data_IF_211754504370
#
_entry.id   IF_211754504370
#
_cell.length_a   1.000
_cell.length_b   1.000
_cell.length_c   1.000
_cell.angle_alpha   90.00
_cell.angle_beta   90.00
_cell.angle_gamma   90.00
#
_symmetry.space_group_name_H-M   'P 1'
#
loop_
_entity.id
_entity.type
_entity.pdbx_description
1 polymer ?
#
# COMPACT_ATOMS: atom_id res chain seq x y z
N UNK A 1 -17.54 20.75 0.41
CA UNK A 1 -18.00 21.80 1.70
C UNK A 1 -17.71 23.10 1.65
N UNK A 2 -18.50 24.28 0.95
CA UNK A 2 -17.79 25.89 1.31
C UNK A 2 -16.89 26.14 2.81
N UNK A 3 -17.52 25.54 3.52
CA UNK A 3 -16.99 25.76 5.36
C UNK A 3 -15.21 25.46 5.51
N UNK A 4 -14.96 24.20 4.86
CA UNK A 4 -13.71 23.31 4.67
C UNK A 4 -12.34 23.99 4.49
N UNK A 5 -11.43 24.63 5.17
CA UNK A 5 -10.21 24.75 4.28
C UNK A 5 -9.47 23.71 3.95
N UNK A 6 -9.48 22.63 4.06
CA UNK A 6 -8.61 21.32 4.48
C UNK A 6 -9.52 20.31 3.19
N UNK A 7 -8.32 20.06 2.04
CA UNK A 7 -8.66 18.79 0.93
C UNK A 7 -8.03 17.41 1.33
N UNK A 8 -8.74 16.70 1.10
CA UNK A 8 -8.29 15.22 1.27
C UNK A 8 -8.66 14.47 -0.38
N UNK A 9 -7.37 13.87 -0.28
CA UNK A 9 -7.44 13.18 -1.66
C UNK A 9 -7.46 11.83 -1.30
N UNK A 10 -7.87 10.19 -1.74
CA UNK A 10 -7.81 8.96 -1.49
C UNK A 10 -7.63 8.30 -2.48
N UNK A 11 -6.06 7.42 -3.03
CA UNK A 11 -6.92 7.10 -4.08
C UNK A 11 -6.57 5.54 -3.59
N UNK A 12 -7.38 4.72 -4.21
CA UNK A 12 -7.32 3.15 -3.36
C UNK A 12 -7.56 1.53 -4.72
N UNK A 13 -6.99 0.92 -4.10
CA UNK A 13 -6.81 -0.30 -4.54
C UNK A 13 -7.91 -1.43 -4.13
N UNK A 14 -8.60 -2.35 -4.91
CA UNK A 14 -9.18 -3.73 -4.11
C UNK A 14 -8.02 -4.15 -4.47
N UNK A 15 -7.28 -4.62 -3.15
CA UNK A 15 -6.15 -5.48 -3.23
C UNK A 15 -5.47 -5.10 -1.83
N UNK A 16 -5.31 -6.33 -1.23
CA UNK A 16 -5.30 -5.67 0.79
C UNK A 16 -4.50 -7.78 1.06
N UNK A 17 -3.86 -7.71 1.86
CA UNK A 17 -2.86 -8.78 2.68
C UNK A 17 -3.83 -9.92 2.74
N UNK A 18 -4.44 -10.37 2.38
CA UNK A 18 -5.78 -11.48 1.64
C UNK A 18 -5.70 -12.07 0.28
N UNK A 19 -5.50 -11.07 -0.34
CA UNK A 19 -5.14 -11.31 -1.93
C UNK A 19 -3.78 -12.07 -2.18
N UNK A 20 -3.29 -12.84 -1.69
CA UNK A 20 -2.48 -13.62 -1.54
C UNK A 20 -1.92 -15.14 -2.41
N UNK A 21 -3.54 -15.28 -2.96
CA UNK A 21 -3.58 -16.21 -3.92
C UNK A 21 -4.45 -15.76 -5.44
N UNK A 22 -4.27 -15.60 -6.39
CA UNK A 22 -4.62 -15.12 -7.69
C UNK A 22 -4.38 -15.15 -9.05
N UNK A 23 -4.97 -15.17 -9.93
CA UNK A 23 -4.76 -15.20 -11.56
C UNK A 23 -4.14 -13.64 -12.13
N UNK A 24 -2.75 -14.08 -12.43
CA UNK A 24 -2.44 -12.61 -12.51
C UNK A 24 -2.62 -11.77 -13.69
N UNK A 25 -2.70 -10.65 -14.36
CA UNK A 25 -3.22 -9.93 -15.14
C UNK A 25 -2.65 -10.57 -16.61
N UNK A 26 -3.66 -11.65 -17.64
CA UNK A 26 -3.21 -11.40 -18.52
C UNK A 26 -2.58 -13.57 -18.73
N UNK A 27 -2.59 -13.92 -17.49
CA UNK A 27 -2.60 -15.34 -17.56
C UNK A 27 -3.58 -15.89 -17.27
N UNK A 28 -3.82 -17.60 -16.91
CA UNK A 28 -4.62 -18.57 -16.87
C UNK A 28 -4.27 -19.29 -15.36
N UNK A 29 -2.95 -19.49 -15.09
CA UNK A 29 -2.60 -19.91 -13.73
C UNK A 29 -2.53 -19.31 -12.31
N UNK A 30 -3.31 -19.97 -11.48
CA UNK A 30 -2.85 -18.73 -10.55
C UNK A 30 -2.17 -19.54 -9.50
N UNK A 31 -1.48 -18.32 -8.98
CA UNK A 31 0.07 -18.11 -8.24
C UNK A 31 -0.54 -18.00 -6.66
N UNK A 32 0.72 -18.13 -5.78
CA UNK A 32 0.51 -17.34 -4.67
C UNK A 32 2.21 -16.57 -4.78
N UNK A 33 1.68 -15.71 -3.52
CA UNK A 33 2.88 -14.95 -3.61
C UNK A 33 3.20 -15.10 -1.95
N UNK A 34 4.12 -14.25 -1.72
CA UNK A 34 4.14 -14.49 -0.11
C UNK A 34 3.84 -13.17 0.39
N UNK A 35 3.37 -13.57 1.74
CA UNK A 35 2.95 -13.25 2.47
C UNK A 35 3.52 -11.66 3.03
N UNK A 36 2.88 -10.42 3.23
CA UNK A 36 3.02 -9.28 3.51
C UNK A 36 3.23 -8.56 2.34
N UNK A 37 3.01 -9.31 0.99
CA UNK A 37 3.63 -8.26 -0.23
C UNK A 37 2.59 -7.37 -0.79
N UNK A 38 1.77 -7.21 -0.19
CA UNK A 38 0.42 -6.19 -0.38
C UNK A 38 0.69 -4.86 0.25
N UNK A 39 1.69 -5.06 1.82
CA UNK A 39 2.16 -3.75 2.22
C UNK A 39 3.47 -3.63 1.90
N UNK A 40 3.87 -4.30 1.54
CA UNK A 40 5.29 -3.96 0.89
C UNK A 40 5.40 -3.36 -0.54
N UNK A 41 4.04 -3.67 -1.15
CA UNK A 41 4.17 -2.36 -2.29
C UNK A 41 3.57 -1.27 -2.17
N UNK A 42 2.79 -1.34 -1.12
CA UNK A 42 2.18 -0.30 -0.74
C UNK A 42 3.92 0.78 -0.30
N UNK A 43 4.74 0.70 0.75
CA UNK A 43 5.90 1.39 0.75
C UNK A 43 6.81 1.52 -0.17
N UNK A 44 6.94 0.54 -1.18
CA UNK A 44 7.61 0.60 -2.52
C UNK A 44 7.15 1.71 -3.49
N UNK A 45 5.78 1.79 -3.52
CA UNK A 45 4.95 3.00 -4.56
C UNK A 45 5.79 4.62 -4.52
N UNK A 46 6.14 4.41 -3.09
CA UNK A 46 6.80 6.00 -2.76
C UNK A 46 8.29 6.41 -2.67
N UNK A 47 8.81 5.03 -3.25
CA UNK A 47 10.26 5.13 -3.94
C UNK A 47 10.09 5.21 -4.91
N UNK A 48 10.98 5.89 -5.35
CA UNK A 48 11.06 6.60 -7.14
C UNK A 48 12.27 6.44 -7.57
N UNK A 49 12.80 6.50 -8.96
CA UNK A 49 14.51 7.03 -9.52
C UNK A 49 14.81 7.91 -8.76
N UNK A 50 13.94 9.47 -8.85
CA UNK A 50 14.30 10.60 -8.37
C UNK A 50 14.14 10.96 -6.87
N UNK A 51 13.72 9.83 -6.23
CA UNK A 51 13.84 10.08 -4.61
C UNK A 51 12.58 9.87 -4.00
N UNK A 52 12.02 10.47 -2.97
CA UNK A 52 10.51 10.25 -2.06
C UNK A 52 9.99 10.59 -2.34
N UNK A 53 8.58 10.35 -2.79
CA UNK A 53 7.66 11.18 -3.20
C UNK A 53 6.59 11.91 -2.15
N UNK A 54 6.83 11.53 -0.86
CA UNK A 54 7.11 12.38 0.52
C UNK A 54 7.25 13.61 0.76
N UNK A 55 8.15 13.59 0.64
CA UNK A 55 9.45 14.97 -0.08
C UNK A 55 8.42 16.31 -1.08
N UNK A 56 8.17 15.48 -2.14
CA UNK A 56 6.81 16.39 -3.36
C UNK A 56 6.05 16.87 -2.32
N UNK A 57 5.34 15.93 -1.64
CA UNK A 57 3.88 15.90 -1.14
C UNK A 57 4.23 17.54 0.00
N UNK A 58 5.26 17.24 0.69
CA UNK A 58 6.19 18.39 1.80
C UNK A 58 6.36 19.76 1.10
N UNK A 59 6.79 19.59 0.01
CA UNK A 59 7.33 21.02 -0.71
C UNK A 59 5.93 21.32 -1.00
N UNK A 60 4.97 20.71 -1.32
CA UNK A 60 3.64 20.92 -1.75
C UNK A 60 2.67 21.50 -0.53
N UNK A 61 3.02 21.52 0.71
CA UNK A 61 2.84 21.86 1.25
C UNK A 61 1.36 21.16 2.31
N UNK A 62 1.45 19.67 1.44
CA UNK A 62 0.45 18.53 1.84
C UNK A 62 1.25 17.61 3.14
N UNK A 63 0.48 16.87 3.63
CA UNK A 63 0.86 15.49 4.39
C UNK A 63 0.08 14.37 3.26
N UNK A 64 1.22 13.74 3.30
CA UNK A 64 0.48 12.23 2.72
C UNK A 64 1.08 11.03 3.34
N UNK A 65 0.25 10.33 3.26
CA UNK A 65 -0.15 9.22 4.06
C UNK A 65 -0.57 7.76 3.11
N UNK A 66 -0.41 6.42 3.32
CA UNK A 66 -1.09 5.39 2.78
C UNK A 66 -1.60 4.52 4.28
N UNK A 67 -2.27 3.50 4.12
CA UNK A 67 -1.97 2.30 4.63
C UNK A 67 -2.67 0.64 3.76
N UNK A 68 -2.20 0.03 4.13
CA UNK A 68 -2.98 -1.26 3.77
C UNK A 68 -3.54 -2.37 4.26
N UNK A 69 -4.93 -3.11 4.76
CA UNK A 69 -6.15 -3.39 5.26
C UNK A 69 -5.91 -5.06 4.46
N UNK A 70 -6.89 -5.43 5.13
CA UNK A 70 -7.27 -7.26 4.50
C UNK A 70 -7.61 -7.18 3.12
N UNK A 71 -8.34 -5.89 2.75
CA UNK A 71 -9.24 -5.77 1.50
C UNK A 71 -8.83 -4.90 0.43
N UNK A 72 -7.94 -3.76 0.77
CA UNK A 72 -7.55 -2.64 0.15
C UNK A 72 -6.52 -1.66 0.65
N UNK A 73 -5.69 -1.29 -0.29
CA UNK A 73 -4.30 -0.77 -0.18
C UNK A 73 -4.47 1.15 -0.80
N UNK A 74 -4.50 2.08 0.33
CA UNK A 74 -4.88 3.50 -0.15
C UNK A 74 -3.73 4.09 0.02
N UNK A 75 -3.98 5.04 -0.99
CA UNK A 75 -2.98 6.38 -0.80
C UNK A 75 -3.63 7.75 -0.59
N UNK A 76 -2.70 8.54 0.03
CA UNK A 76 -3.69 9.65 0.38
C UNK A 76 -2.79 11.04 0.61
N UNK A 77 -3.40 12.26 0.46
CA UNK A 77 -2.82 13.21 1.47
C UNK A 77 -4.11 14.34 1.80
N UNK A 78 -3.70 15.34 2.49
CA UNK A 78 -4.45 16.13 2.54
C UNK A 78 -3.48 17.19 2.53
N UNK A 79 -3.92 18.57 2.31
CA UNK A 79 -3.65 19.84 1.86
C UNK A 79 -4.69 20.71 1.85
N UNK A 80 -4.45 22.17 2.59
CA UNK A 80 -5.18 23.34 2.67
C UNK A 80 -4.66 24.33 1.29
N UNK A 81 -3.93 24.19 0.30
CA UNK A 81 -3.22 24.72 -0.64
C UNK A 81 -2.96 23.96 -1.98
N UNK A 82 -2.82 24.60 -3.26
CA UNK A 82 -2.20 23.67 -4.08
C UNK A 82 -3.14 22.69 -4.51
N UNK A 83 -4.28 22.34 -4.42
CA UNK A 83 -5.06 20.84 -4.25
C UNK A 83 -4.80 20.14 -5.74
N UNK A 84 -4.82 20.81 -6.73
CA UNK A 84 -4.73 20.23 -8.07
C UNK A 84 -3.25 19.67 -8.62
N UNK A 85 -2.57 20.03 -7.59
CA UNK A 85 -0.82 19.73 -8.24
C UNK A 85 -0.76 18.65 -7.00
N UNK A 86 -1.15 18.49 -5.83
CA UNK A 86 -1.43 17.22 -4.93
C UNK A 86 -1.81 16.22 -5.57
N UNK A 87 -2.87 16.82 -6.25
CA UNK A 87 -4.10 15.39 -6.24
C UNK A 87 -3.30 14.65 -8.27
N UNK A 88 -2.73 15.74 -8.96
CA UNK A 88 -1.70 15.31 -9.72
C UNK A 88 -0.46 14.39 -9.26
N UNK A 89 0.21 15.07 -8.11
CA UNK A 89 1.17 13.93 -7.71
C UNK A 89 0.58 12.42 -6.73
N UNK A 90 -0.32 12.70 -6.37
CA UNK A 90 -0.97 11.57 -6.23
C UNK A 90 -1.35 10.56 -7.58
N UNK A 91 -1.82 10.77 -8.26
CA UNK A 91 -2.05 9.86 -9.17
C UNK A 91 -1.05 9.63 -9.85
N UNK A 92 -0.16 10.51 -10.28
CA UNK A 92 1.07 10.26 -10.78
C UNK A 92 2.30 9.00 -10.35
N UNK A 93 2.46 9.07 -9.07
CA UNK A 93 3.16 8.23 -8.58
C UNK A 93 2.31 7.05 -8.09
N UNK A 94 1.67 6.83 -7.91
CA UNK A 94 0.33 5.33 -7.88
C UNK A 94 0.62 4.60 -9.03
N UNK A 95 0.65 5.92 -10.35
CA UNK A 95 0.78 4.87 -11.84
C UNK A 95 1.51 4.50 -12.27
N UNK A 96 3.20 5.42 -11.21
CA UNK A 96 4.47 5.05 -11.77
C UNK A 96 5.25 4.17 -10.90
N UNK A 97 5.11 2.63 -11.26
CA UNK A 97 5.56 1.96 -10.29
C UNK A 97 7.16 1.82 -10.67
N UNK A 98 7.94 1.98 -9.73
CA UNK A 98 9.89 1.75 -9.48
C UNK A 98 10.29 0.75 -8.88
N UNK A 99 10.73 -0.60 -8.56
CA UNK A 99 11.27 -1.30 -8.09
C UNK A 99 12.02 -1.97 -9.02
N UNK A 100 13.51 -2.40 -7.85
CA UNK A 100 15.06 -2.64 -8.35
C UNK A 100 14.96 -3.89 -7.18
N UNK A 101 16.15 -4.93 -7.41
CA UNK A 101 16.10 -5.87 -6.67
C UNK A 101 17.12 -5.31 -5.42
N UNK A 102 18.17 -4.37 -5.69
CA UNK A 102 18.16 -3.35 -4.63
C UNK A 102 17.83 -2.54 -3.36
N UNK A 103 16.94 -2.25 -4.38
CA UNK A 103 15.89 -1.01 -3.24
C UNK A 103 14.56 -1.91 -2.81
N UNK A 104 14.30 -2.75 -3.20
CA UNK A 104 13.35 -3.90 -2.73
C UNK A 104 14.25 -4.72 -1.69
N UNK A 105 15.41 -5.10 -1.43
CA UNK A 105 16.52 -5.62 -0.81
C UNK A 105 16.31 -4.69 0.61
N UNK A 106 16.60 -3.39 0.49
CA UNK A 106 16.95 -2.16 1.47
C UNK A 106 15.40 -2.44 2.63
N UNK A 107 14.33 -2.32 1.35
CA UNK A 107 12.93 -2.09 2.19
C UNK A 107 12.74 -3.51 2.97
N UNK A 108 12.99 -4.88 3.02
CA UNK A 108 12.96 -5.71 3.98
C UNK A 108 13.35 -5.53 5.07
N UNK A 109 14.55 -4.56 5.13
CA UNK A 109 15.40 -3.81 6.05
C UNK A 109 14.62 -3.42 7.11
N UNK A 110 13.91 -2.89 6.61
CA UNK A 110 12.49 -1.36 7.20
C UNK A 110 12.13 -2.12 7.35
N UNK A 111 10.86 -2.85 6.75
CA UNK A 111 9.67 -3.50 7.08
C UNK A 111 9.57 -4.46 7.74
N UNK A 112 11.08 -5.09 8.02
CA UNK A 112 11.52 -6.05 9.43
C UNK A 112 11.33 -6.25 10.25
N UNK A 113 11.90 -4.50 10.79
CA UNK A 113 11.99 -3.18 11.98
C UNK A 113 10.55 -3.21 12.50
N UNK A 114 9.58 -3.07 11.56
CA UNK A 114 8.13 -2.67 11.77
C UNK A 114 7.21 -4.05 12.19
N UNK A 115 7.57 -5.10 11.69
CA UNK A 115 7.19 -6.61 11.95
C UNK A 115 7.58 -6.52 13.12
N UNK A 116 8.97 -6.56 13.81
CA UNK A 116 9.59 -6.24 15.24
C UNK A 116 8.38 -5.55 16.08
N UNK A 117 8.38 -4.34 15.80
CA UNK A 117 7.55 -3.55 16.53
C UNK A 117 6.05 -4.28 16.73
N UNK A 118 5.78 -4.27 15.47
CA UNK A 118 3.84 -5.08 16.11
C UNK A 118 4.13 -6.06 16.76
N UNK A 119 5.48 -6.75 16.93
CA UNK A 119 5.67 -7.69 17.42
C UNK A 119 5.11 -8.02 19.04
N UNK A 120 5.98 -6.69 19.61
CA UNK A 120 6.13 -6.49 21.13
C UNK A 120 5.01 -5.26 21.27
N UNK A 121 3.55 -5.03 20.69
CA UNK A 121 2.08 -4.26 20.57
C UNK A 121 1.48 -5.78 21.05
N UNK A 122 1.56 -5.73 22.72
CA UNK A 122 -0.07 -6.61 23.02
C UNK A 122 -1.43 -6.23 22.15
N UNK A 123 -1.62 -5.82 21.58
CA UNK A 123 -3.12 -5.56 21.45
C UNK A 123 -2.86 -5.92 20.05
N UNK A 124 -2.11 -5.65 19.41
CA UNK A 124 -1.58 -6.34 18.02
C UNK A 124 -1.39 -7.82 17.92
N UNK A 125 -1.19 -8.25 18.90
CA UNK A 125 -0.71 -9.83 19.47
C UNK A 125 -1.93 -10.67 19.70
N UNK A 126 -2.64 -10.05 20.39
CA UNK A 126 -4.21 -10.02 21.20
C UNK A 126 -5.38 -10.02 19.71
N UNK A 127 -5.27 -9.38 18.67
CA UNK A 127 -5.90 -9.23 17.65
C UNK A 127 -6.12 -10.24 16.78
N UNK A 128 -4.57 -10.23 16.32
CA UNK A 128 -4.03 -11.36 15.49
C UNK A 128 -4.07 -12.68 16.10
N UNK A 129 -4.10 -13.12 17.25
CA UNK A 129 -4.48 -14.49 18.21
C UNK A 129 -5.66 -14.93 18.23
N UNK A 130 -6.46 -13.87 18.32
CA UNK A 130 -8.04 -13.80 17.75
C UNK A 130 -8.42 -14.11 16.43
N UNK A 131 -7.87 -13.96 15.27
CA UNK A 131 -8.04 -14.51 14.29
C UNK A 131 -7.71 -15.46 14.12
N UNK A 132 -6.40 -15.88 14.07
CA UNK A 132 -5.59 -17.24 14.21
C UNK A 132 -6.74 -18.23 14.38
N UNK A 133 -6.92 -17.94 15.73
CA UNK A 133 -8.10 -18.66 16.43
C UNK A 133 -9.37 -19.72 15.60
N UNK A 134 -9.70 -17.76 15.26
CA UNK A 134 -11.40 -18.03 14.38
C UNK A 134 -11.03 -18.38 12.80
N UNK A 135 -10.18 -17.85 12.43
CA UNK A 135 -9.83 -18.34 10.91
C UNK A 135 -8.63 -19.07 10.60
N UNK A 136 -8.58 -20.29 11.06
CA UNK A 136 -7.07 -20.82 10.96
C UNK A 136 -6.72 -21.00 9.47
N UNK A 137 -7.96 -21.50 8.37
CA UNK A 137 -7.54 -21.46 6.80
C UNK A 137 -7.83 -20.52 6.25
N UNK A 138 -7.93 -19.45 6.82
CA UNK A 138 -8.37 -18.21 5.84
C UNK A 138 -7.39 -17.25 6.16
N UNK A 139 -6.76 -16.61 4.90
CA UNK A 139 -5.86 -15.60 5.38
C UNK A 139 -6.00 -14.29 6.07
N UNK A 140 -7.09 -14.38 6.70
CA UNK A 140 -7.47 -13.57 7.56
C UNK A 140 -6.61 -13.46 9.08
N UNK A 141 -6.15 -14.63 9.01
CA UNK A 141 -4.82 -14.91 9.99
C UNK A 141 -3.57 -14.84 10.44
N UNK A 142 -3.52 -14.72 8.96
CA UNK A 142 -2.12 -13.69 8.40
C UNK A 142 -1.78 -12.37 8.91
N UNK A 143 -0.81 -11.99 9.41
CA UNK A 143 -0.46 -10.65 9.70
C UNK A 143 -0.26 -9.78 8.21
N UNK A 144 -0.82 -8.55 8.33
CA UNK A 144 -0.74 -7.89 7.33
C UNK A 144 0.79 -7.63 6.76
N UNK A 145 1.79 -7.53 7.33
CA UNK A 145 2.92 -7.04 7.33
C UNK A 145 3.66 -8.31 6.75
N UNK A 146 2.93 -9.72 6.73
CA UNK A 146 3.68 -10.70 7.13
C UNK A 146 4.33 -10.64 8.09
N UNK A 147 5.69 -11.95 7.95
CA UNK A 147 6.68 -12.52 8.33
C UNK A 147 8.09 -12.26 7.75
N UNK A 148 9.15 -11.70 9.05
CA UNK A 148 10.50 -11.39 8.08
C UNK A 148 10.57 -12.27 7.41
N UNK A 149 10.21 -13.88 7.30
CA UNK A 149 10.76 -15.37 6.60
C UNK A 149 9.81 -14.70 5.53
N UNK A 150 9.00 -14.25 5.11
CA UNK A 150 7.91 -14.35 3.88
C UNK A 150 8.13 -13.05 3.47
N UNK A 151 8.30 -12.14 3.92
CA UNK A 151 9.25 -10.54 3.41
C UNK A 151 10.06 -10.85 2.81
N UNK A 152 11.38 -11.46 2.99
CA UNK A 152 12.71 -11.78 2.52
C UNK A 152 12.50 -12.62 1.18
N UNK A 153 11.41 -13.32 0.75
CA UNK A 153 11.36 -14.10 -0.34
C UNK A 153 10.62 -13.15 -1.49
N UNK A 154 10.41 -12.04 -1.27
CA UNK A 154 9.36 -11.30 -2.25
C UNK A 154 10.81 -10.24 -3.26
N UNK A 155 10.84 -10.49 -4.73
CA UNK A 155 11.32 -9.80 -5.55
C UNK A 155 10.64 -9.02 -6.21
N UNK A 156 11.24 -8.21 -6.93
CA UNK A 156 10.58 -6.79 -8.05
C UNK A 156 9.92 -7.56 -8.63
N UNK A 157 9.43 -8.51 -9.45
CA UNK A 157 9.22 -9.54 -9.78
C UNK A 157 7.84 -9.82 -9.41
N UNK A 158 7.74 -10.17 -8.08
CA UNK A 158 6.20 -10.54 -7.03
C UNK A 158 6.04 -9.32 -7.18
N UNK A 159 6.31 -8.02 -7.34
CA UNK A 159 5.92 -6.65 -6.93
C UNK A 159 5.55 -6.03 -8.36
N UNK A 160 6.37 -6.31 -9.25
CA UNK A 160 5.32 -6.18 -10.62
C UNK A 160 4.16 -6.76 -10.82
N UNK A 161 4.17 -8.61 -10.34
CA UNK A 161 3.23 -9.11 -10.76
C UNK A 161 1.74 -8.72 -10.13
N UNK A 162 2.12 -8.40 -8.95
CA UNK A 162 1.08 -7.94 -8.08
C UNK A 162 0.06 -6.47 -8.46
N UNK A 163 1.46 -5.68 -9.14
CA UNK A 163 0.77 -4.31 -9.21
C UNK A 163 -0.21 -4.17 -10.71
N UNK A 164 0.64 -4.99 -11.88
CA UNK A 164 0.13 -5.17 -12.60
C UNK A 164 -1.35 -5.64 -12.71
N UNK A 165 -1.70 -6.71 -11.68
CA UNK A 165 -2.76 -7.27 -11.40
C UNK A 165 -3.97 -6.50 -10.99
N UNK A 166 -3.19 -5.60 -9.80
CA UNK A 166 -4.62 -5.45 -8.73
C UNK A 166 -4.40 -3.33 -9.04
N UNK A 167 -3.71 -2.80 -9.83
CA UNK A 167 -3.34 -1.45 -9.71
C UNK A 167 -3.81 -1.12 -10.93
N UNK A 168 -4.89 -1.60 -11.39
CA UNK A 168 -6.23 -1.27 -13.04
C UNK A 168 -7.10 -0.50 -12.76
N UNK A 169 -7.37 0.84 -13.26
CA UNK A 169 -8.42 1.40 -13.27
C UNK A 169 -9.81 1.04 -12.87
N UNK A 170 -10.16 -0.32 -13.61
CA UNK A 170 -11.24 -0.78 -13.41
C UNK A 170 -11.32 -1.44 -11.78
N UNK A 171 -10.49 -1.05 -10.44
CA UNK A 171 -10.09 -2.33 -9.60
C UNK A 171 -9.65 -0.68 -8.73
N UNK A 172 -9.85 0.25 -9.16
CA UNK A 172 -9.45 1.53 -7.75
C UNK A 172 -10.49 2.44 -8.17
N UNK A 173 -10.32 3.31 -7.36
CA UNK A 173 -11.44 4.22 -6.67
C UNK A 173 -10.74 5.52 -6.08
N UNK A 174 -11.26 6.75 -7.20
CA UNK A 174 -10.49 7.92 -6.61
C UNK A 174 -11.66 9.03 -5.70
N UNK A 175 -11.07 9.28 -4.67
CA UNK A 175 -12.33 9.59 -3.53
C UNK A 175 -12.07 10.99 -3.14
N UNK A 176 -12.21 12.12 -3.51
CA UNK A 176 -11.76 13.50 -3.33
C UNK A 176 -12.90 14.66 -2.47
N UNK A 177 -12.55 14.67 -1.17
CA UNK A 177 -13.54 15.84 -0.48
C UNK A 177 -12.48 17.46 -0.27
N UNK A 178 -13.52 18.45 -0.32
CA UNK A 178 -12.66 19.48 0.01
C UNK A 178 -13.55 20.44 -0.62
N UNK A 179 -13.67 21.69 -0.25
CA UNK A 179 -13.67 23.23 -0.91
C UNK A 179 -13.89 22.68 -2.42
N UNK A 180 -14.22 22.16 -3.16
CA UNK A 180 -13.56 22.14 -4.74
C UNK A 180 -15.17 21.83 -5.54
N UNK A 181 -15.17 22.50 -6.67
CA UNK A 181 -16.52 22.31 -7.28
C UNK A 181 -16.14 20.99 -8.42
N UNK A 182 -17.18 20.18 -8.64
CA UNK A 182 -17.47 19.33 -9.27
C UNK A 182 -16.92 19.13 -10.71
#
# INVERSE_FOLDING_TARGET
KKEYHKTYGLFSTNYGSIDNEFVPYGKSEKIKVPDGIAHFLEHKLFEKEDGDVFQLFGQQGASANAFTSFTKTSYLFSTTDQVEKNLTTLLDFVQAPYFTEETVNKEKGIIGQEIQMYEDDPNWRLFFGILNNLYPNHPLHIDIAGTVESIDKISADDLYTCYHTFYQPSNMVLFVVGNLEP
#
